data_IF_075366432344
#
_entry.id   IF_075366432344
#
_cell.length_a   1.000
_cell.length_b   1.000
_cell.length_c   1.000
_cell.angle_alpha   90.00
_cell.angle_beta   90.00
_cell.angle_gamma   90.00
#
_symmetry.space_group_name_H-M   'P 1'
#
loop_
_entity.id
_entity.type
_entity.pdbx_description
1 polymer ?
#
# COMPACT_ATOMS: atom_id res chain seq x y z
N UNK A 1 -1.85 -51.70 17.08
CA UNK A 1 -2.56 -52.71 15.99
C UNK A 1 -4.08 -52.77 16.13
N UNK A 2 -4.84 -51.95 14.20
CA UNK A 2 -4.75 -53.27 13.38
C UNK A 2 -4.75 -53.23 12.06
N UNK A 3 -3.68 -53.86 12.19
CA UNK A 3 -3.70 -54.54 9.88
C UNK A 3 -3.61 -53.88 8.97
N UNK A 4 -2.44 -53.57 7.74
CA UNK A 4 -2.31 -53.32 7.22
C UNK A 4 -2.92 -53.60 5.39
N UNK A 5 -2.92 -53.45 3.69
CA UNK A 5 -3.34 -54.12 3.31
C UNK A 5 -4.47 -53.71 2.77
N UNK A 6 -4.53 -53.05 1.53
CA UNK A 6 -4.26 -53.36 -0.14
C UNK A 6 -3.91 -51.80 -0.81
N UNK A 7 -3.18 -51.58 -1.56
CA UNK A 7 -2.03 -52.06 -2.76
C UNK A 7 -2.72 -52.42 -4.20
N UNK A 8 -2.38 -51.97 -5.15
CA UNK A 8 -2.45 -51.97 -6.92
C UNK A 8 -3.33 -51.20 -7.39
N UNK A 9 -3.25 -50.25 -8.69
CA UNK A 9 -2.35 -50.64 -9.97
C UNK A 9 -2.63 -49.65 -11.07
N UNK A 10 -1.30 -48.98 -11.04
CA UNK A 10 -0.52 -48.19 -12.48
C UNK A 10 -1.98 -47.78 -13.66
N UNK A 11 -1.70 -46.35 -14.06
CA UNK A 11 -2.15 -45.48 -14.80
C UNK A 11 -0.74 -44.54 -15.62
N UNK A 12 -0.03 -45.13 -16.16
CA UNK A 12 0.86 -44.54 -17.07
C UNK A 12 0.82 -44.18 -18.42
N UNK A 13 0.78 -42.85 -18.91
CA UNK A 13 1.06 -42.32 -20.48
C UNK A 13 2.24 -41.70 -20.00
N UNK A 14 3.48 -41.93 -21.17
CA UNK A 14 4.33 -41.17 -21.38
C UNK A 14 4.17 -40.79 -23.10
N UNK A 15 4.50 -39.73 -23.47
CA UNK A 15 4.76 -38.85 -24.83
C UNK A 15 5.63 -38.18 -24.70
N UNK A 16 7.20 -38.01 -25.44
CA UNK A 16 7.87 -37.13 -25.69
C UNK A 16 7.79 -36.81 -26.45
N UNK A 17 8.81 -35.12 -26.95
CA UNK A 17 8.59 -34.98 -28.16
C UNK A 17 10.03 -33.52 -28.34
N UNK A 18 11.45 -34.55 -28.16
CA UNK A 18 12.13 -33.82 -29.10
C UNK A 18 12.64 -32.55 -29.49
N UNK A 19 13.97 -32.16 -29.27
CA UNK A 19 15.00 -31.33 -30.24
C UNK A 19 15.14 -29.78 -30.14
N UNK A 20 16.30 -29.63 -29.67
CA UNK A 20 16.47 -27.90 -30.33
C UNK A 20 17.70 -27.40 -29.63
N UNK A 21 19.19 -27.67 -30.84
CA UNK A 21 20.35 -27.10 -30.33
C UNK A 21 20.88 -25.83 -31.07
N UNK A 22 21.85 -24.81 -30.40
CA UNK A 22 22.75 -24.10 -30.82
C UNK A 22 23.92 -23.66 -30.12
N UNK A 23 24.74 -23.86 -30.01
CA UNK A 23 26.25 -22.96 -29.71
C UNK A 23 26.43 -21.71 -30.81
N UNK A 24 26.92 -21.19 -29.80
CA UNK A 24 27.72 -19.81 -30.68
C UNK A 24 28.03 -18.76 -29.90
N UNK A 25 29.13 -17.96 -29.72
CA UNK A 25 30.80 -18.17 -29.58
C UNK A 25 31.11 -17.77 -28.47
N UNK A 26 33.05 -17.81 -28.64
CA UNK A 26 33.35 -17.13 -27.62
C UNK A 26 34.35 -15.40 -27.43
N UNK A 27 35.24 -15.60 -27.00
CA UNK A 27 35.69 -14.32 -26.08
C UNK A 27 36.55 -13.35 -26.81
N UNK A 28 36.92 -12.24 -25.50
CA UNK A 28 37.35 -11.26 -25.68
C UNK A 28 38.37 -10.39 -24.77
N UNK A 29 39.59 -10.91 -24.47
CA UNK A 29 40.57 -9.61 -23.53
C UNK A 29 41.24 -9.13 -24.56
N UNK A 30 41.30 -7.52 -24.02
CA UNK A 30 42.05 -6.54 -24.61
C UNK A 30 42.09 -5.28 -23.36
N UNK A 31 43.59 -5.39 -22.97
CA UNK A 31 43.76 -4.47 -21.81
C UNK A 31 44.71 -2.97 -22.58
N UNK A 32 43.91 -2.30 -22.82
CA UNK A 32 44.97 -0.71 -22.48
C UNK A 32 46.00 -0.33 -23.30
N UNK A 33 46.74 1.19 -23.43
CA UNK A 33 46.06 2.22 -22.99
C UNK A 33 45.89 3.85 -23.83
N UNK A 34 45.23 4.37 -22.96
CA UNK A 34 45.75 5.92 -22.90
C UNK A 34 44.72 6.85 -24.41
N UNK A 35 44.39 7.68 -24.30
CA UNK A 35 44.49 8.99 -25.01
C UNK A 35 43.29 10.18 -23.88
N UNK A 36 43.65 11.06 -22.78
CA UNK A 36 43.02 12.10 -22.22
C UNK A 36 43.23 13.17 -23.35
N UNK A 37 42.40 14.08 -23.57
CA UNK A 37 42.20 15.42 -23.49
C UNK A 37 40.88 15.92 -22.15
N UNK A 38 41.80 16.67 -21.13
CA UNK A 38 39.92 17.13 -20.62
C UNK A 38 39.44 18.64 -21.58
N UNK A 39 38.63 18.70 -21.32
CA UNK A 39 37.89 19.94 -22.18
C UNK A 39 36.40 20.18 -21.60
N UNK A 40 35.83 21.16 -20.80
CA UNK A 40 34.79 21.15 -20.10
C UNK A 40 33.73 20.70 -21.03
N UNK A 41 32.70 20.09 -20.97
CA UNK A 41 31.17 20.33 -21.11
C UNK A 41 30.50 20.14 -19.70
N UNK A 42 29.67 21.45 -19.50
CA UNK A 42 28.40 21.26 -18.41
C UNK A 42 27.88 21.03 -18.44
N UNK A 43 26.87 19.57 -17.72
CA UNK A 43 26.00 19.09 -17.55
C UNK A 43 25.80 18.86 -15.63
N UNK A 44 25.90 20.00 -15.12
CA UNK A 44 25.31 20.73 -13.81
C UNK A 44 23.64 19.92 -13.99
N UNK A 45 23.36 18.85 -14.01
CA UNK A 45 21.96 18.35 -14.06
C UNK A 45 21.26 19.06 -13.35
N UNK A 46 20.74 20.07 -13.73
CA UNK A 46 19.75 20.65 -12.33
C UNK A 46 18.29 20.49 -12.43
N UNK A 47 18.41 19.65 -11.05
CA UNK A 47 17.23 19.01 -10.44
C UNK A 47 16.05 20.16 -10.50
N UNK A 48 15.25 20.50 -11.03
CA UNK A 48 14.20 21.03 -11.30
C UNK A 48 13.49 20.60 -9.90
N UNK A 49 13.17 21.63 -8.94
CA UNK A 49 12.02 20.88 -7.94
C UNK A 49 10.91 20.74 -8.43
N UNK A 50 10.47 19.47 -8.33
CA UNK A 50 9.36 18.86 -8.73
C UNK A 50 7.79 19.56 -7.66
N UNK A 51 7.35 20.92 -8.49
CA UNK A 51 6.10 21.07 -7.64
C UNK A 51 5.80 20.53 -6.98
N UNK A 52 5.88 20.85 -5.59
CA UNK A 52 4.78 20.02 -4.65
C UNK A 52 3.45 20.81 -4.50
N UNK A 53 2.26 19.82 -5.00
CA UNK A 53 1.06 19.70 -5.05
C UNK A 53 0.22 19.60 -3.52
N UNK A 54 -0.32 20.96 -3.34
CA UNK A 54 -0.93 20.97 -1.59
C UNK A 54 -2.43 21.47 -1.69
N UNK A 55 -3.26 20.30 -1.07
CA UNK A 55 -4.61 20.36 -1.00
C UNK A 55 -5.16 20.11 0.23
N UNK A 56 -6.16 20.42 0.88
CA UNK A 56 -6.94 20.68 1.95
C UNK A 56 -7.81 19.12 2.20
N UNK A 57 -7.33 18.03 2.95
CA UNK A 57 -8.93 17.38 3.03
C UNK A 57 -9.45 16.87 4.19
N UNK A 58 -10.28 16.83 4.54
CA UNK A 58 -11.19 16.13 6.02
C UNK A 58 -10.05 15.29 6.07
N UNK A 59 -9.96 15.22 7.32
CA UNK A 59 -9.01 13.97 8.31
C UNK A 59 -10.58 13.73 9.57
N UNK A 60 -10.30 12.41 9.76
CA UNK A 60 -11.07 12.32 10.97
C UNK A 60 -10.53 11.38 12.02
N UNK A 61 -10.42 12.52 13.10
CA UNK A 61 -9.85 11.81 14.04
C UNK A 61 -10.43 11.77 15.35
N UNK A 62 -10.31 11.58 16.73
CA UNK A 62 -11.16 10.86 17.74
C UNK A 62 -11.28 11.89 18.41
N UNK A 63 -12.16 12.67 19.23
CA UNK A 63 -12.62 13.48 20.49
C UNK A 63 -11.95 13.07 21.62
N UNK A 64 -12.03 14.08 22.25
CA UNK A 64 -10.60 13.62 23.45
C UNK A 64 -11.01 12.67 24.29
N UNK A 65 -12.35 11.83 24.34
CA UNK A 65 -12.41 10.73 24.97
C UNK A 65 -12.43 9.18 24.11
N UNK A 66 -11.77 9.28 23.19
CA UNK A 66 -11.73 8.80 22.28
C UNK A 66 -12.86 7.22 21.46
N UNK A 67 -13.94 8.18 21.49
CA UNK A 67 -15.31 7.57 21.17
C UNK A 67 -16.30 7.85 19.94
N UNK A 68 -15.85 8.97 19.74
CA UNK A 68 -16.15 9.53 18.85
C UNK A 68 -15.43 10.59 17.69
N UNK A 69 -16.13 10.73 16.13
CA UNK A 69 -15.06 11.50 15.30
C UNK A 69 -15.33 12.69 15.02
N UNK A 70 -14.21 13.27 15.10
CA UNK A 70 -14.04 15.03 14.73
C UNK A 70 -13.37 15.16 13.70
N UNK A 71 -14.16 15.72 12.71
CA UNK A 71 -13.45 16.66 11.11
C UNK A 71 -13.00 17.81 11.48
N UNK A 72 -11.73 17.60 10.89
CA UNK A 72 -10.44 18.36 10.86
C UNK A 72 -10.16 18.75 9.28
N UNK A 73 -10.23 20.15 8.87
CA UNK A 73 -9.78 20.27 7.26
C UNK A 73 -8.18 20.21 7.43
N UNK A 74 -7.56 19.28 7.05
CA UNK A 74 -5.95 19.27 7.14
C UNK A 74 -5.00 19.79 5.92
N UNK A 75 -4.05 20.53 5.74
CA UNK A 75 -3.24 20.65 4.80
C UNK A 75 -2.16 19.48 4.01
N UNK A 76 -2.76 18.70 3.12
CA UNK A 76 -2.07 17.69 2.76
C UNK A 76 -0.97 18.04 1.45
N UNK A 77 0.18 17.58 1.52
CA UNK A 77 1.19 17.85 0.43
C UNK A 77 1.76 16.51 -0.49
N UNK A 78 1.83 16.46 -1.64
CA UNK A 78 2.14 15.18 -2.62
C UNK A 78 2.86 15.93 -3.72
N UNK A 79 3.14 14.73 -4.55
CA UNK A 79 4.08 14.79 -6.01
C UNK A 79 3.14 14.78 -7.25
N UNK A 80 2.30 13.57 -7.20
CA UNK A 80 1.65 13.16 -7.96
C UNK A 80 0.12 13.17 -7.63
N UNK A 81 -1.23 13.45 -8.97
CA UNK A 81 -2.77 13.72 -8.47
C UNK A 81 -3.13 12.18 -7.76
N UNK A 82 -2.45 11.60 -7.88
CA UNK A 82 -2.65 9.77 -7.54
C UNK A 82 -2.25 9.85 -6.06
N UNK A 83 -1.52 10.14 -5.93
CA UNK A 83 -0.66 10.22 -4.21
C UNK A 83 -1.78 10.89 -3.04
N UNK A 84 -2.58 11.37 -3.93
CA UNK A 84 -3.58 12.83 -2.50
C UNK A 84 -4.41 11.41 -1.71
N UNK A 85 -4.90 10.07 -2.15
CA UNK A 85 -5.11 8.99 -1.12
C UNK A 85 -4.16 9.02 -0.14
N UNK A 86 -3.33 8.42 -0.73
CA UNK A 86 -1.94 7.98 0.56
C UNK A 86 -1.74 9.20 1.13
N UNK A 87 -1.60 10.67 0.92
CA UNK A 87 -1.34 11.53 1.84
C UNK A 87 -2.84 12.00 2.84
N UNK A 88 -3.80 11.76 1.89
CA UNK A 88 -5.00 12.03 3.00
C UNK A 88 -5.44 10.85 3.97
N UNK A 89 -4.71 9.64 4.25
CA UNK A 89 -4.57 8.58 4.97
C UNK A 89 -3.37 8.88 5.98
N UNK A 90 -2.02 9.42 5.43
CA UNK A 90 -1.37 9.68 6.56
C UNK A 90 -1.62 11.01 7.65
N UNK A 91 -2.38 11.86 6.96
CA UNK A 91 -2.93 12.82 7.86
C UNK A 91 -3.57 11.98 8.85
N UNK A 92 -4.74 10.78 9.14
CA UNK A 92 -5.02 9.97 9.88
C UNK A 92 -4.39 10.00 11.40
N UNK A 93 -2.59 9.39 11.18
CA UNK A 93 -1.53 9.53 11.91
C UNK A 93 -0.81 10.79 12.83
N UNK A 94 -1.15 11.84 11.99
CA UNK A 94 -0.24 13.15 12.47
C UNK A 94 -1.33 13.57 13.87
N UNK A 95 -0.63 14.36 14.43
CA UNK A 95 -1.44 14.89 15.33
C UNK A 95 -2.50 16.05 15.08
N UNK A 96 -3.01 16.00 15.28
CA UNK A 96 -4.54 17.22 15.53
C UNK A 96 -3.96 18.20 15.93
N UNK A 97 -5.34 19.08 15.35
CA UNK A 97 -5.42 20.52 16.38
C UNK A 97 -6.50 20.42 17.62
N UNK A 98 -6.06 20.71 18.81
CA UNK A 98 -6.71 21.01 19.91
C UNK A 98 -6.51 19.61 20.80
N UNK A 99 -7.79 19.37 21.23
CA UNK A 99 -8.18 17.80 21.92
C UNK A 99 -8.30 17.18 21.43
N UNK A 100 -8.75 16.88 20.08
CA UNK A 100 -8.84 15.80 19.54
C UNK A 100 -7.44 14.60 18.93
N UNK A 101 -7.66 13.39 18.88
CA UNK A 101 -6.91 12.19 19.16
C UNK A 101 -6.36 11.18 18.05
N UNK A 102 -5.09 11.35 17.49
CA UNK A 102 -5.23 10.53 16.42
C UNK A 102 -5.44 9.04 16.38
N UNK A 103 -6.22 8.31 15.90
CA UNK A 103 -6.51 7.01 15.97
C UNK A 103 -5.99 6.12 15.45
N UNK A 104 -4.98 6.39 14.14
CA UNK A 104 -3.70 5.96 13.18
C UNK A 104 -3.17 5.61 13.47
N UNK A 105 -2.03 6.21 14.97
CA UNK A 105 -1.28 5.55 15.56
C UNK A 105 -0.53 4.30 15.16
N UNK A 106 0.44 4.30 14.46
CA UNK A 106 1.07 2.57 14.08
C UNK A 106 0.47 1.98 13.33
N UNK A 107 -0.38 3.24 12.24
CA UNK A 107 -0.64 2.71 11.08
C UNK A 107 0.02 2.87 10.00
N UNK A 108 0.61 2.56 9.05
CA UNK A 108 1.28 2.98 8.03
C UNK A 108 1.16 2.53 6.56
N UNK A 109 0.17 3.90 5.87
CA UNK A 109 0.40 3.61 4.63
C UNK A 109 1.27 3.23 3.86
N UNK A 110 1.62 2.33 3.16
CA UNK A 110 2.55 1.42 2.00
C UNK A 110 2.08 2.00 0.92
N UNK A 111 0.42 2.07 -0.04
CA UNK A 111 0.09 2.35 -0.97
C UNK A 111 -0.85 2.49 -1.11
N UNK A 112 -1.47 3.21 -2.15
CA UNK A 112 -3.02 3.99 -2.21
C UNK A 112 -2.96 4.14 -3.47
N UNK A 113 -3.54 2.85 -3.93
CA UNK A 113 -3.67 2.79 -6.08
C UNK A 113 -4.97 2.42 -6.39
N UNK A 114 -5.76 3.97 -7.18
CA UNK A 114 -6.76 4.02 -8.17
C UNK A 114 -7.12 3.30 -8.83
N UNK A 115 -7.59 2.10 -9.15
CA UNK A 115 -8.25 0.94 -10.52
C UNK A 115 -9.75 0.92 -10.81
N UNK A 116 -9.70 2.32 -12.35
CA UNK A 116 -11.47 2.89 -12.14
C UNK A 116 -11.87 3.34 -10.97
N UNK A 117 -13.10 3.15 -10.21
CA UNK A 117 -13.51 3.69 -9.09
C UNK A 117 -13.35 2.89 -7.87
N UNK A 118 -12.33 1.85 -7.61
CA UNK A 118 -12.26 0.80 -6.95
C UNK A 118 -10.57 1.37 -6.51
N UNK A 119 -10.28 2.18 -4.86
CA UNK A 119 -9.26 2.32 -4.15
C UNK A 119 -8.43 1.14 -3.43
N UNK A 120 -7.54 0.56 -3.93
CA UNK A 120 -6.77 -0.41 -3.32
C UNK A 120 -5.68 0.22 -2.12
N UNK A 121 -5.96 -0.29 -0.83
CA UNK A 121 -5.01 0.54 -0.04
C UNK A 121 -4.30 -0.59 0.96
N UNK A 122 -2.66 -0.06 0.75
CA UNK A 122 -2.06 -1.28 1.55
C UNK A 122 -1.37 -0.49 2.90
N UNK A 123 -2.01 -1.71 3.84
CA UNK A 123 -1.39 -0.87 5.11
C UNK A 123 -0.11 -1.31 5.49
N UNK A 124 0.64 -1.30 6.75
CA UNK A 124 1.08 -2.10 8.12
C UNK A 124 0.45 -1.08 9.40
N UNK A 125 0.07 -2.41 9.96
CA UNK A 125 -0.31 -2.03 11.64
C UNK A 125 0.22 -2.82 12.23
N UNK A 126 0.70 -2.03 13.55
CA UNK A 126 1.91 -2.19 14.43
C UNK A 126 1.26 -3.10 15.33
N UNK A 127 1.84 -4.19 15.80
CA UNK A 127 1.44 -4.92 17.44
C UNK A 127 0.52 -3.87 18.35
N UNK A 128 1.18 -2.64 18.40
CA UNK A 128 0.83 -1.51 19.58
C UNK A 128 -0.44 -1.16 19.52
N UNK A 129 -0.82 -0.81 18.25
CA UNK A 129 -1.86 -0.30 17.40
C UNK A 129 -3.30 -0.60 17.62
N UNK A 130 -3.72 -1.76 18.61
CA UNK A 130 -4.81 -2.92 18.92
C UNK A 130 -5.32 -1.64 19.92
N UNK A 131 -6.79 -1.15 19.24
CA UNK A 131 -7.58 -0.05 20.25
C UNK A 131 -8.94 -0.94 20.69
N UNK A 132 -8.98 -1.98 20.90
CA UNK A 132 -10.03 -3.04 20.77
C UNK A 132 -11.21 -2.31 19.41
N UNK A 133 -12.58 -3.47 20.08
CA UNK A 133 -13.63 -3.26 19.42
C UNK A 133 -13.99 -1.94 18.64
N UNK A 134 -14.38 -0.92 19.93
CA UNK A 134 -14.93 0.50 19.21
C UNK A 134 -13.74 1.11 18.72
N UNK A 135 -12.50 1.08 18.89
CA UNK A 135 -11.35 2.21 18.71
C UNK A 135 -10.51 1.02 17.08
N UNK A 136 -11.22 0.01 16.80
CA UNK A 136 -11.07 -0.63 15.13
C UNK A 136 -12.39 0.09 14.13
N UNK A 137 -14.00 0.16 15.09
CA UNK A 137 -15.09 0.88 14.35
C UNK A 137 -14.22 2.30 14.21
N UNK A 138 -14.03 3.39 15.10
CA UNK A 138 -13.76 4.19 14.61
C UNK A 138 -12.63 4.47 13.16
N UNK A 139 -11.51 3.65 13.68
CA UNK A 139 -10.32 3.75 12.92
C UNK A 139 -10.97 3.49 11.40
N UNK A 140 -11.90 2.27 11.10
CA UNK A 140 -12.69 1.97 9.95
C UNK A 140 -13.33 2.95 9.53
N UNK A 141 -14.36 3.64 10.55
CA UNK A 141 -15.09 4.88 9.90
C UNK A 141 -13.97 5.99 9.89
N UNK A 142 -12.95 6.20 10.14
CA UNK A 142 -11.95 7.56 9.85
C UNK A 142 -11.45 7.69 8.56
N UNK A 143 -11.23 5.91 8.31
CA UNK A 143 -10.47 5.99 6.73
C UNK A 143 -11.24 5.92 5.96
N UNK A 144 -13.13 5.01 6.41
CA UNK A 144 -13.97 5.57 4.62
C UNK A 144 -14.25 7.08 4.67
N UNK A 145 -14.42 7.76 6.00
CA UNK A 145 -14.88 8.89 5.71
C UNK A 145 -13.83 9.92 4.42
N UNK A 146 -12.38 9.78 5.27
CA UNK A 146 -11.02 10.44 4.68
C UNK A 146 -11.44 10.29 3.40
N UNK A 147 -11.72 8.94 2.78
CA UNK A 147 -11.27 8.28 1.18
C UNK A 147 -12.58 8.47 0.26
N UNK A 148 -13.71 8.21 1.22
CA UNK A 148 -14.81 8.69 0.05
C UNK A 148 -15.75 10.06 0.28
N UNK A 149 -14.43 11.58 0.67
CA UNK A 149 -14.71 12.57 0.03
C UNK A 149 -14.25 12.67 -0.98
N UNK A 150 -13.15 11.83 -2.02
CA UNK A 150 -12.77 12.04 -2.73
C UNK A 150 -13.47 10.63 -3.87
N UNK A 151 -14.84 11.86 -5.00
CA UNK A 151 -15.93 11.57 -5.84
C UNK A 151 -15.49 10.34 -6.13
N UNK A 152 -14.56 10.22 -6.72
CA UNK A 152 -13.99 9.15 -7.60
C UNK A 152 -14.22 8.01 -7.49
N UNK A 153 -13.66 7.75 -5.83
CA UNK A 153 -14.15 6.68 -5.06
C UNK A 153 -15.04 5.73 -4.56
N UNK A 154 -15.67 4.85 -5.38
CA UNK A 154 -16.76 3.91 -4.35
C UNK A 154 -16.59 2.85 -4.02
N UNK A 155 -15.16 2.43 -3.91
CA UNK A 155 -15.14 1.42 -3.27
C UNK A 155 -13.66 1.39 -2.88
N UNK A 156 -13.18 0.91 -1.40
CA UNK A 156 -11.71 0.37 -1.06
C UNK A 156 -11.73 -0.98 -0.20
N UNK A 157 -10.72 -1.24 -0.87
CA UNK A 157 -9.96 -3.19 -0.74
C UNK A 157 -8.78 -2.41 -0.04
N UNK A 158 -8.83 -2.88 1.26
CA UNK A 158 -8.20 -2.82 2.08
C UNK A 158 -6.92 -4.19 2.61
N UNK A 159 -5.99 -3.72 2.37
CA UNK A 159 -4.73 -5.06 2.86
C UNK A 159 -3.88 -4.57 3.56
N UNK A 160 -3.53 -5.53 4.30
CA UNK A 160 -2.56 -5.57 5.45
C UNK A 160 -1.69 -6.61 5.28
N UNK A 161 -0.15 -5.92 4.62
CA UNK A 161 0.85 -6.47 4.51
C UNK A 161 0.88 -7.26 3.47
N UNK A 162 0.06 -6.90 2.33
CA UNK A 162 -0.07 -7.23 1.05
C UNK A 162 -1.33 -8.28 1.07
N UNK A 163 -1.74 -8.92 2.36
CA UNK A 163 -3.24 -9.83 2.41
C UNK A 163 -4.37 -9.02 2.54
N UNK A 164 -5.25 -9.79 2.39
CA UNK A 164 -6.88 -9.63 2.36
C UNK A 164 -7.08 -9.64 4.45
N UNK A 165 -7.41 -9.28 5.13
CA UNK A 165 -7.10 -9.76 6.79
C UNK A 165 -9.13 -10.03 7.09
N UNK A 166 -9.38 -10.58 7.77
CA UNK A 166 -10.60 -11.36 7.98
C UNK A 166 -11.29 -9.89 8.97
N UNK A 167 -9.95 -8.73 9.46
CA UNK A 167 -10.40 -7.94 10.59
C UNK A 167 -8.89 -6.90 10.17
N UNK A 168 -9.25 -5.85 10.00
CA UNK A 168 -7.85 -4.84 10.52
C UNK A 168 -7.18 -4.89 11.60
N UNK A 169 -7.70 -5.13 13.00
CA UNK A 169 -7.16 -5.38 14.17
C UNK A 169 -7.75 -6.60 15.30
N UNK A 170 -8.48 -7.31 14.72
CA UNK A 170 -8.57 -8.78 15.30
C UNK A 170 -10.40 -8.66 15.94
N UNK A 171 -11.06 -7.62 15.89
CA UNK A 171 -12.35 -7.61 16.39
C UNK A 171 -13.77 -7.45 15.39
N UNK A 172 -13.61 -6.62 14.63
CA UNK A 172 -14.63 -6.62 13.61
C UNK A 172 -13.94 -7.19 12.26
N UNK A 173 -15.18 -7.94 11.61
CA UNK A 173 -15.06 -8.76 10.38
C UNK A 173 -14.87 -7.07 9.20
N UNK A 174 -14.31 -7.10 8.31
CA UNK A 174 -13.84 -6.71 7.17
C UNK A 174 -14.43 -6.92 5.93
N UNK A 175 -15.22 -6.36 5.33
CA UNK A 175 -16.15 -6.32 4.12
C UNK A 175 -14.90 -6.08 2.99
N UNK A 176 -14.93 -7.05 2.20
CA UNK A 176 -13.43 -7.13 0.72
C UNK A 176 -14.61 -6.39 -0.63
N UNK A 177 -15.09 -5.88 -0.66
CA UNK A 177 -14.56 -4.55 -0.31
C UNK A 177 -15.19 -3.66 0.28
N UNK A 178 -14.88 -2.42 0.96
CA UNK A 178 -15.82 -1.45 1.61
C UNK A 178 -16.83 -0.91 0.68
N UNK A 179 -17.65 -0.80 0.71
CA UNK A 179 -18.41 0.29 -0.14
C UNK A 179 -18.96 1.60 0.81
N UNK A 180 -18.84 2.54 -0.59
CA UNK A 180 -20.01 3.91 -0.23
C UNK A 180 -20.82 3.96 0.13
N UNK A 181 -21.38 4.09 1.58
CA UNK A 181 -22.66 4.29 2.42
C UNK A 181 -23.23 5.48 1.67
#
# INVERSE_FOLDING_TARGET
MHKKLTVLLIGVSVCAAISGCGMTKEPGQGLSPVKVPAAAATDSGTVKPSAEIKSTVKAYFGDEDGQKLVEQDVSVTYKQEQDKYAAALKALSAQPAGKAVALCQGIDVKSAVLAGNSLTVDLHVSQDAQLGASGEELVLQAIQKTLFQFKEIDSIELLVDGKKPDSLMGHLELPHPLKRS
#
